data_IF_020010810997
#
_entry.id   IF_020010810997
#
_cell.length_a   1.000
_cell.length_b   1.000
_cell.length_c   1.000
_cell.angle_alpha   90.00
_cell.angle_beta   90.00
_cell.angle_gamma   90.00
#
_symmetry.space_group_name_H-M   'P 1'
#
loop_
_entity.id
_entity.type
_entity.pdbx_description
1 polymer ?
#
# COMPACT_ATOMS: atom_id res chain seq x y z
N UNK A 1 6.75 -12.51 21.54
CA UNK A 1 6.12 -11.78 20.56
C UNK A 1 6.36 -12.19 19.08
N UNK A 2 5.51 -13.72 18.61
CA UNK A 2 6.03 -13.71 17.32
C UNK A 2 4.65 -13.36 16.61
N UNK A 3 3.36 -12.76 16.94
CA UNK A 3 2.13 -12.65 15.70
C UNK A 3 2.52 -11.71 15.22
N UNK A 4 3.25 -10.85 16.18
CA UNK A 4 3.22 -9.25 15.67
C UNK A 4 4.12 -9.16 14.35
N UNK A 5 5.31 -10.19 14.15
CA UNK A 5 6.64 -10.55 13.09
C UNK A 5 6.12 -11.15 12.15
N UNK A 6 4.99 -11.45 12.19
CA UNK A 6 4.19 -12.33 11.44
C UNK A 6 3.50 -11.54 9.95
N UNK A 7 3.00 -10.30 10.71
CA UNK A 7 2.33 -9.19 9.83
C UNK A 7 3.02 -7.93 9.41
N UNK A 8 4.13 -8.24 10.16
CA UNK A 8 5.02 -6.97 9.90
C UNK A 8 5.49 -6.63 8.65
N UNK A 9 5.20 -7.37 7.73
CA UNK A 9 5.21 -7.07 6.09
C UNK A 9 3.91 -6.89 5.43
N UNK A 10 2.87 -7.01 5.90
CA UNK A 10 1.82 -6.03 5.76
C UNK A 10 1.80 -4.84 5.79
N UNK A 11 2.10 -4.44 7.61
CA UNK A 11 1.75 -3.82 7.71
C UNK A 11 3.02 -2.38 6.99
N UNK A 12 4.21 -3.11 6.59
CA UNK A 12 5.08 -2.14 6.19
C UNK A 12 4.07 -1.35 4.80
N UNK A 13 3.83 -2.59 3.91
CA UNK A 13 3.18 -2.23 2.63
C UNK A 13 1.78 -1.38 2.84
N UNK A 14 0.76 -1.43 3.96
CA UNK A 14 0.20 -0.42 4.14
C UNK A 14 0.36 0.96 4.68
N UNK A 15 1.73 0.92 5.60
CA UNK A 15 1.80 1.81 5.63
C UNK A 15 2.70 2.82 4.57
N UNK A 16 3.25 2.16 3.84
CA UNK A 16 4.17 2.88 2.09
C UNK A 16 3.00 3.10 1.56
N UNK A 17 2.20 2.44 1.11
CA UNK A 17 0.82 2.77 0.29
C UNK A 17 0.43 4.59 1.00
N UNK A 18 -0.27 4.29 2.38
CA UNK A 18 -0.70 5.46 2.89
C UNK A 18 0.28 6.82 2.68
N UNK A 19 1.62 6.30 2.79
CA UNK A 19 2.93 7.83 2.53
C UNK A 19 2.26 7.81 1.21
N UNK A 20 2.36 6.95 0.19
CA UNK A 20 2.07 7.61 -1.08
C UNK A 20 0.64 8.55 -1.46
N UNK A 21 -0.41 8.13 -0.26
CA UNK A 21 -1.61 8.79 -0.53
C UNK A 21 -1.43 10.14 0.30
N UNK A 22 -0.58 10.46 1.22
CA UNK A 22 -0.43 11.27 1.89
C UNK A 22 0.81 12.53 1.25
N UNK A 23 1.76 12.03 0.03
CA UNK A 23 2.56 12.44 -0.52
C UNK A 23 2.04 12.75 -1.84
N UNK A 24 0.99 12.45 -2.40
CA UNK A 24 0.21 12.85 -3.48
C UNK A 24 -0.77 13.93 -3.13
N UNK A 25 -0.87 13.86 -2.08
CA UNK A 25 -2.03 15.23 -1.35
C UNK A 25 -0.93 16.24 -0.86
N UNK A 26 0.33 16.08 -0.31
CA UNK A 26 1.11 17.10 -0.17
C UNK A 26 2.11 18.00 -1.16
N UNK A 27 2.75 17.14 -2.40
CA UNK A 27 3.53 17.25 -3.39
C UNK A 27 2.65 18.44 -4.11
N UNK A 28 1.70 17.70 -4.76
CA UNK A 28 0.46 18.67 -5.55
C UNK A 28 0.32 17.79 -6.89
N UNK A 29 -0.54 17.78 -6.95
CA UNK A 29 -0.99 16.81 -8.43
C UNK A 29 -1.73 17.80 -9.71
N UNK A 30 -2.09 18.00 -11.01
CA UNK A 30 -3.22 18.46 -11.27
C UNK A 30 -3.47 17.20 -12.54
N UNK A 31 -5.06 17.27 -13.37
CA UNK A 31 -5.09 16.55 -14.36
C UNK A 31 -4.69 18.30 -15.48
N UNK A 32 -4.56 17.64 -16.18
CA UNK A 32 -4.34 18.47 -17.41
C UNK A 32 -5.24 18.97 -18.30
N UNK A 33 -5.54 20.25 -19.35
CA UNK A 33 -6.74 19.58 -20.57
C UNK A 33 -6.84 18.76 -21.16
N UNK A 34 -6.09 17.77 -21.43
CA UNK A 34 -6.82 16.37 -21.86
C UNK A 34 -6.97 15.18 -21.41
N UNK A 35 -7.17 15.51 -19.39
CA UNK A 35 -7.82 14.99 -18.57
C UNK A 35 -6.76 13.78 -18.16
N UNK A 36 -5.60 14.27 -18.34
CA UNK A 36 -4.54 13.15 -18.13
C UNK A 36 -3.84 13.87 -16.28
N UNK A 37 -3.77 12.54 -15.80
CA UNK A 37 -2.97 13.30 -14.22
C UNK A 37 -2.09 13.29 -14.12
N UNK A 38 -1.09 14.63 -14.27
CA UNK A 38 0.08 14.73 -14.09
C UNK A 38 1.02 14.89 -12.48
N UNK A 39 1.59 13.84 -12.17
CA UNK A 39 2.11 14.30 -11.05
C UNK A 39 3.57 13.86 -11.05
N UNK A 40 4.12 14.18 -10.19
CA UNK A 40 5.86 14.25 -10.32
C UNK A 40 6.54 12.25 -9.76
N UNK A 41 5.39 11.76 -9.38
CA UNK A 41 5.80 10.68 -9.32
C UNK A 41 4.73 9.46 -8.99
N UNK A 42 4.42 8.76 -9.80
CA UNK A 42 2.98 7.78 -9.93
C UNK A 42 2.31 7.40 -8.44
N UNK A 43 1.81 8.31 -7.65
CA UNK A 43 1.62 7.72 -6.26
C UNK A 43 0.49 7.30 -6.35
N UNK A 44 -0.67 7.26 -7.16
CA UNK A 44 -1.76 6.82 -6.88
C UNK A 44 -1.76 5.22 -7.75
N UNK A 45 -1.03 4.86 -8.88
CA UNK A 45 -0.33 4.07 -8.72
C UNK A 45 0.03 2.88 -8.30
N UNK A 46 1.35 3.82 -7.15
CA UNK A 46 2.18 3.26 -6.01
C UNK A 46 1.44 2.54 -4.97
N UNK A 47 0.36 3.66 -4.31
CA UNK A 47 -0.70 3.56 -3.68
C UNK A 47 -1.40 1.72 -3.81
N UNK A 48 -2.21 2.04 -5.03
CA UNK A 48 -2.95 0.95 -5.11
C UNK A 48 -1.88 -0.82 -5.47
N UNK A 49 -0.58 -0.62 -5.68
CA UNK A 49 0.35 -1.80 -5.47
C UNK A 49 0.41 -2.18 -4.42
N UNK A 50 1.37 -1.24 -3.34
CA UNK A 50 1.20 -1.31 -1.78
C UNK A 50 0.56 -1.57 -1.67
N UNK A 51 -1.25 -1.48 -1.58
CA UNK A 51 -2.49 -1.59 -0.68
C UNK A 51 -2.71 -3.13 -1.39
N UNK A 52 -2.16 -3.54 -2.22
CA UNK A 52 -2.54 -4.99 -3.19
C UNK A 52 -1.56 -6.12 -2.51
N UNK A 53 -0.32 -5.58 -2.25
CA UNK A 53 0.67 -5.95 -1.52
C UNK A 53 0.59 -6.55 -0.26
N UNK A 54 -0.07 -5.44 0.55
CA UNK A 54 -0.10 -5.30 1.64
C UNK A 54 -1.45 -6.28 2.33
N UNK A 55 -2.38 -6.47 1.10
CA UNK A 55 -3.74 -7.17 1.57
C UNK A 55 -3.38 -8.90 1.44
N UNK A 56 -2.54 -8.76 0.05
CA UNK A 56 -1.94 -10.50 -0.67
C UNK A 56 -1.21 -10.71 1.20
N UNK A 57 -0.03 -10.31 1.32
CA UNK A 57 0.53 -10.78 2.88
C UNK A 57 -0.28 -10.91 4.05
N UNK A 58 -1.45 -10.29 4.06
CA UNK A 58 -2.37 -10.02 5.11
C UNK A 58 -2.91 -11.64 5.17
N UNK A 59 -3.63 -12.02 3.99
CA UNK A 59 -4.25 -13.15 3.59
C UNK A 59 -3.46 -14.28 3.73
N UNK A 60 -2.18 -14.16 3.46
CA UNK A 60 -1.14 -15.16 3.28
C UNK A 60 -0.96 -15.72 5.07
N UNK A 61 -0.41 -14.59 5.77
CA UNK A 61 -0.28 -14.88 6.99
C UNK A 61 -1.11 -15.40 7.78
N UNK A 62 -2.83 -15.02 7.16
CA UNK A 62 -3.79 -15.44 7.89
C UNK A 62 -4.36 -16.54 7.56
N UNK A 63 -3.91 -17.26 6.33
CA UNK A 63 -4.12 -18.57 6.12
C UNK A 63 -3.28 -19.21 6.37
N UNK A 64 -1.81 -19.09 6.84
CA UNK A 64 -0.80 -19.78 7.41
C UNK A 64 -1.45 -19.78 8.95
N UNK A 65 -1.83 -19.08 9.43
CA UNK A 65 -2.53 -19.18 10.54
C UNK A 65 -3.48 -20.04 10.72
N UNK A 66 -4.17 -19.84 10.25
CA UNK A 66 -5.15 -21.12 10.39
C UNK A 66 -4.99 -22.46 10.13
N UNK A 67 -3.73 -22.73 9.18
CA UNK A 67 -3.59 -24.02 9.15
C UNK A 67 -2.61 -24.91 10.23
N UNK A 68 -1.87 -23.89 11.30
CA UNK A 68 -0.95 -23.76 12.24
C UNK A 68 -1.64 -24.30 13.72
N UNK A 69 -3.05 -23.92 13.71
CA UNK A 69 -4.26 -24.14 14.86
C UNK A 69 -4.76 -25.33 14.27
#
# INVERSE_FOLDING_TARGET
MNFLRKYIISFVFCVSGLLCFIAYNTIGSYVDENGVLVEPFGLIPLFWLFELLALLALVVAFVRHRKCQ
#
